data_IF_581474843134
#
_entry.id   IF_581474843134
#
_cell.length_a   1.000
_cell.length_b   1.000
_cell.length_c   1.000
_cell.angle_alpha   90.00
_cell.angle_beta   90.00
_cell.angle_gamma   90.00
#
_symmetry.space_group_name_H-M   'P 1'
#
loop_
_entity.id
_entity.type
_entity.pdbx_description
1 polymer ?
#
# COMPACT_ATOMS: atom_id res chain seq x y z
N UNK A 1 -19.35 -17.03 64.02
CA UNK A 1 -19.59 -18.10 62.71
C UNK A 1 -19.46 -17.58 61.46
N UNK A 2 -18.78 -18.57 60.80
CA UNK A 2 -18.36 -17.35 59.77
C UNK A 2 -19.23 -18.10 59.32
N UNK A 3 -19.95 -17.21 57.92
CA UNK A 3 -20.65 -18.15 56.59
C UNK A 3 -19.80 -17.94 55.72
N UNK A 4 -19.95 -19.07 55.20
CA UNK A 4 -18.89 -19.66 54.13
C UNK A 4 -20.13 -19.07 52.54
N UNK A 5 -19.15 -18.07 52.00
CA UNK A 5 -20.12 -17.99 50.49
C UNK A 5 -19.77 -19.25 49.94
N UNK A 6 -20.83 -20.19 49.42
CA UNK A 6 -20.74 -20.79 48.35
C UNK A 6 -20.47 -20.22 46.82
N UNK A 7 -19.33 -20.48 46.37
CA UNK A 7 -18.60 -20.38 44.83
C UNK A 7 -19.22 -21.19 43.93
N UNK A 8 -20.80 -20.71 43.84
CA UNK A 8 -21.18 -21.08 42.23
C UNK A 8 -20.71 -21.77 41.65
N UNK A 9 -20.68 -22.73 41.12
CA UNK A 9 -19.83 -23.00 39.29
C UNK A 9 -20.40 -22.52 38.59
N UNK A 10 -19.93 -21.78 37.37
CA UNK A 10 -20.30 -21.02 36.54
C UNK A 10 -20.85 -21.40 35.84
N UNK A 11 -22.36 -20.98 35.35
CA UNK A 11 -23.74 -21.79 34.78
C UNK A 11 -22.79 -22.12 33.22
N UNK A 12 -22.70 -23.26 32.55
CA UNK A 12 -22.32 -23.49 31.12
C UNK A 12 -22.80 -22.75 30.24
N UNK A 13 -23.77 -21.83 29.93
CA UNK A 13 -24.10 -20.54 29.35
C UNK A 13 -23.50 -19.29 29.67
N UNK A 14 -23.02 -19.17 30.72
CA UNK A 14 -21.94 -18.18 31.57
C UNK A 14 -20.97 -18.18 30.84
N UNK A 15 -20.22 -19.61 30.97
CA UNK A 15 -19.01 -19.72 30.26
C UNK A 15 -19.02 -19.79 28.57
N UNK A 16 -19.99 -19.81 27.70
CA UNK A 16 -20.01 -19.60 26.64
C UNK A 16 -20.00 -18.15 26.17
N UNK A 17 -20.69 -17.77 27.00
CA UNK A 17 -20.82 -16.06 26.55
C UNK A 17 -19.93 -15.59 27.08
N UNK A 18 -18.91 -15.93 28.18
CA UNK A 18 -17.27 -15.54 28.26
C UNK A 18 -16.96 -15.74 27.41
N UNK A 19 -16.83 -17.20 26.64
CA UNK A 19 -15.88 -17.26 25.45
C UNK A 19 -16.51 -16.06 24.33
N UNK A 20 -17.62 -16.29 24.16
CA UNK A 20 -17.72 -15.28 22.98
C UNK A 20 -17.48 -13.36 23.49
N UNK A 21 -17.62 -13.31 24.36
CA UNK A 21 -16.85 -11.88 24.88
C UNK A 21 -15.47 -11.79 24.34
N UNK A 22 -14.24 -13.23 25.22
CA UNK A 22 -13.46 -13.33 25.51
C UNK A 22 -12.56 -13.37 23.36
N UNK A 23 -13.34 -14.74 22.55
CA UNK A 23 -13.51 -14.02 21.31
C UNK A 23 -13.72 -12.35 20.59
N UNK A 24 -14.79 -12.00 20.94
CA UNK A 24 -15.11 -10.40 20.69
C UNK A 24 -13.90 -9.48 21.16
N UNK A 25 -13.37 -9.41 21.99
CA UNK A 25 -12.37 -8.09 22.49
C UNK A 25 -11.13 -9.00 21.71
N UNK A 26 -11.05 -10.45 21.49
CA UNK A 26 -9.54 -10.21 20.79
C UNK A 26 -9.74 -9.92 19.37
N UNK A 27 -10.79 -10.38 18.74
CA UNK A 27 -11.09 -10.08 17.08
C UNK A 27 -11.07 -8.26 17.20
N UNK A 28 -11.56 -7.47 18.47
CA UNK A 28 -12.15 -6.20 18.66
C UNK A 28 -10.17 -5.75 19.08
N UNK A 29 -9.26 -6.20 19.11
CA UNK A 29 -7.71 -5.29 19.14
C UNK A 29 -7.77 -4.96 18.13
N UNK A 30 -8.24 -3.88 17.50
CA UNK A 30 -7.80 -2.85 16.86
C UNK A 30 -6.42 -2.31 17.37
N UNK A 31 -5.39 -2.70 16.48
CA UNK A 31 -3.69 -1.93 16.94
C UNK A 31 -3.90 -0.57 16.18
N UNK A 32 -3.30 0.48 17.31
CA UNK A 32 -2.91 1.64 16.35
C UNK A 32 -1.95 1.36 15.05
N UNK A 33 -1.86 2.27 14.21
CA UNK A 33 -0.85 2.08 13.28
C UNK A 33 -0.75 0.95 12.15
N UNK A 34 -1.94 0.66 12.42
CA UNK A 34 -2.21 -0.92 11.06
C UNK A 34 -3.34 0.15 10.31
N UNK A 35 -3.31 -1.00 9.02
CA UNK A 35 -4.12 -1.11 8.19
C UNK A 35 -5.47 -1.85 8.40
N UNK A 36 -6.79 -1.61 8.67
CA UNK A 36 -7.99 -2.03 8.48
C UNK A 36 -8.84 -2.10 7.39
N UNK A 37 -9.80 -2.74 7.37
CA UNK A 37 -10.81 -3.01 6.73
C UNK A 37 -12.08 -2.45 7.47
N UNK A 38 -12.38 -1.21 6.38
CA UNK A 38 -13.65 -0.79 7.33
C UNK A 38 -14.65 -0.98 6.08
N UNK A 39 -15.96 -0.97 6.67
CA UNK A 39 -17.20 -0.71 6.08
C UNK A 39 -17.90 0.72 5.85
N UNK A 40 -18.15 0.91 4.73
CA UNK A 40 -18.52 2.31 4.18
C UNK A 40 -20.39 2.25 4.85
N UNK A 41 -20.67 2.77 5.70
CA UNK A 41 -22.12 3.34 6.45
C UNK A 41 -22.94 4.12 5.76
N UNK A 42 -22.14 5.21 5.33
CA UNK A 42 -22.95 6.61 5.44
C UNK A 42 -21.46 7.40 4.27
N UNK A 43 -22.29 7.76 3.30
CA UNK A 43 -21.96 8.98 2.34
C UNK A 43 -22.64 10.25 2.33
N UNK A 44 -21.56 11.19 2.95
CA UNK A 44 -22.37 12.77 3.13
C UNK A 44 -21.55 13.10 1.89
N UNK A 45 -21.72 14.39 1.05
CA UNK A 45 -21.36 15.53 0.90
C UNK A 45 -19.45 15.76 0.84
N UNK A 46 -19.12 15.77 2.01
CA UNK A 46 -18.22 15.92 2.88
C UNK A 46 -17.00 15.21 3.86
N UNK A 47 -18.27 13.92 3.80
CA UNK A 47 -17.13 12.99 4.64
C UNK A 47 -17.77 11.58 4.18
N UNK A 48 -17.00 10.48 4.19
CA UNK A 48 -17.36 9.55 3.93
C UNK A 48 -17.28 8.95 5.57
N UNK A 49 -18.44 8.26 5.92
CA UNK A 49 -18.44 7.54 7.37
C UNK A 49 -18.48 5.78 7.08
N UNK A 50 -17.47 5.52 7.98
CA UNK A 50 -16.62 4.12 8.01
C UNK A 50 -16.89 3.32 9.35
N UNK A 51 -17.33 2.42 9.13
CA UNK A 51 -17.42 1.09 10.49
C UNK A 51 -16.45 0.71 10.25
N UNK A 52 -15.11 0.92 11.16
CA UNK A 52 -13.80 0.13 11.74
C UNK A 52 -13.90 -1.34 12.57
N UNK A 53 -15.05 -1.79 12.78
CA UNK A 53 -15.77 -2.70 13.93
C UNK A 53 -15.10 -2.02 15.33
N UNK A 54 -14.64 -1.09 15.56
CA UNK A 54 -14.17 -0.54 16.80
C UNK A 54 -15.87 0.36 17.24
N UNK A 55 -15.60 1.37 18.59
CA UNK A 55 -16.34 1.19 19.47
C UNK A 55 -17.23 2.62 18.78
N UNK A 56 -16.64 3.22 17.97
CA UNK A 56 -17.16 4.17 17.36
C UNK A 56 -16.69 4.00 15.75
N UNK A 57 -17.68 4.79 14.63
CA UNK A 57 -17.76 5.34 13.98
C UNK A 57 -16.30 6.59 13.65
N UNK A 58 -15.56 5.94 11.75
CA UNK A 58 -14.60 6.80 11.73
C UNK A 58 -15.24 8.07 10.72
N UNK A 59 -14.80 9.41 10.42
CA UNK A 59 -15.06 9.63 9.33
C UNK A 59 -13.89 10.27 8.36
N UNK A 60 -14.07 9.98 7.29
CA UNK A 60 -12.76 10.27 5.78
C UNK A 60 -13.44 11.48 5.63
N UNK A 61 -12.54 12.53 5.25
CA UNK A 61 -12.51 13.47 3.77
C UNK A 61 -12.89 13.23 2.55
N UNK A 62 -14.15 13.34 1.84
CA UNK A 62 -14.11 13.04 0.39
C UNK A 62 -13.11 13.73 -0.77
N UNK A 63 -11.99 14.51 0.01
CA UNK A 63 -10.74 14.46 -0.67
C UNK A 63 -10.31 13.64 -1.10
N UNK A 64 -9.81 13.35 -0.15
CA UNK A 64 -9.07 11.53 -0.19
C UNK A 64 -9.48 10.82 -1.25
N UNK A 65 -10.46 10.82 -1.68
CA UNK A 65 -11.04 9.58 -2.48
C UNK A 65 -11.38 10.57 -4.20
N UNK A 66 -11.03 11.74 -4.12
CA UNK A 66 -11.09 12.30 -5.46
C UNK A 66 -9.87 12.15 -6.52
N UNK A 67 -8.90 11.52 -6.09
CA UNK A 67 -7.60 11.30 -6.73
C UNK A 67 -7.82 10.25 -7.15
N UNK A 68 -8.80 9.32 -7.55
CA UNK A 68 -8.99 7.93 -7.90
C UNK A 68 -9.94 7.78 -9.03
N UNK A 69 -11.13 8.69 -9.34
CA UNK A 69 -12.62 7.95 -9.44
C UNK A 69 -12.92 6.99 -8.61
N UNK A 70 -12.87 6.43 -7.39
CA UNK A 70 -13.09 5.71 -6.36
C UNK A 70 -14.96 6.04 -6.25
N UNK A 71 -15.07 7.50 -6.09
CA UNK A 71 -16.11 7.52 -5.57
C UNK A 71 -17.39 7.24 -6.22
N UNK A 72 -17.03 6.76 -7.67
CA UNK A 72 -18.08 6.58 -8.12
C UNK A 72 -18.36 5.20 -8.19
N UNK A 73 -17.08 4.42 -7.61
CA UNK A 73 -17.45 2.97 -7.09
C UNK A 73 -17.46 2.52 -5.69
N UNK A 74 -17.70 3.51 -5.09
CA UNK A 74 -18.35 3.37 -3.88
C UNK A 74 -19.54 3.37 -3.69
N UNK A 75 -20.65 2.38 -2.85
CA UNK A 75 -21.42 2.07 -2.18
C UNK A 75 -21.64 1.65 -1.22
N UNK A 76 -22.73 1.52 -0.17
CA UNK A 76 -22.88 1.92 0.83
C UNK A 76 -22.65 0.64 1.36
N UNK A 77 -22.09 -0.09 2.33
CA UNK A 77 -21.49 -1.41 2.52
C UNK A 77 -20.05 -1.93 1.77
N UNK A 78 -19.58 -1.05 0.85
CA UNK A 78 -18.69 -1.78 0.49
C UNK A 78 -17.27 -1.33 1.34
N UNK A 79 -16.31 -2.82 1.09
CA UNK A 79 -15.50 -2.45 2.11
C UNK A 79 -14.06 -2.21 1.77
N UNK A 80 -13.53 -1.16 2.21
CA UNK A 80 -12.56 0.07 1.96
C UNK A 80 -11.03 -0.47 3.10
N UNK A 81 -10.13 -0.44 2.84
CA UNK A 81 -8.83 -0.17 3.62
C UNK A 81 -8.44 1.21 3.97
N UNK A 82 -8.62 1.28 5.20
CA UNK A 82 -8.00 2.28 6.04
C UNK A 82 -7.12 2.42 6.80
N UNK A 83 -6.02 3.54 6.85
CA UNK A 83 -5.15 3.48 8.13
C UNK A 83 -5.71 4.01 9.62
N UNK A 84 -5.82 3.27 10.35
CA UNK A 84 -5.64 3.88 11.77
C UNK A 84 -4.79 4.42 12.61
N UNK A 85 -4.82 5.43 12.69
CA UNK A 85 -3.77 6.63 13.37
C UNK A 85 -3.76 6.85 15.09
N UNK A 86 -5.05 6.59 15.64
CA UNK A 86 -5.23 7.02 16.84
C UNK A 86 -7.08 6.59 17.14
N UNK A 87 -7.35 5.10 18.27
CA UNK A 87 -7.94 4.42 18.53
C UNK A 87 -9.11 5.53 19.01
N UNK A 88 -8.48 6.68 19.94
CA UNK A 88 -8.94 7.76 20.76
C UNK A 88 -8.53 9.06 20.80
N UNK A 89 -8.98 10.35 19.84
CA UNK A 89 -8.72 11.34 19.91
C UNK A 89 -9.17 12.48 21.43
N UNK A 90 -8.58 13.45 21.72
CA UNK A 90 -8.76 14.02 22.59
C UNK A 90 -10.79 14.97 22.52
N UNK A 91 -10.91 14.51 21.29
CA UNK A 91 -12.93 14.22 20.87
C UNK A 91 -13.31 13.51 20.99
N UNK A 92 -12.82 12.19 21.83
CA UNK A 92 -13.40 10.59 21.76
C UNK A 92 -13.52 10.15 19.74
N UNK A 93 -13.06 10.94 19.23
CA UNK A 93 -13.17 10.59 17.63
C UNK A 93 -11.90 9.57 17.10
N UNK A 94 -12.17 8.69 16.10
CA UNK A 94 -11.03 7.87 15.75
C UNK A 94 -10.73 8.65 14.47
N UNK A 95 -9.11 9.02 14.82
CA UNK A 95 -8.71 9.56 13.09
C UNK A 95 -8.11 8.08 12.44
N UNK A 96 -8.66 8.46 11.36
CA UNK A 96 -8.46 7.33 10.03
C UNK A 96 -7.97 8.21 8.77
N UNK A 97 -7.28 7.80 7.99
CA UNK A 97 -7.03 7.36 6.69
C UNK A 97 -6.74 7.08 5.74
N UNK A 98 -7.13 7.51 4.40
CA UNK A 98 -7.32 6.49 3.34
C UNK A 98 -6.19 6.77 2.52
N UNK A 99 -5.88 7.84 2.34
CA UNK A 99 -4.19 7.95 2.00
C UNK A 99 -2.91 7.41 2.16
N UNK A 100 -3.15 7.30 3.97
CA UNK A 100 -1.70 6.72 4.39
C UNK A 100 -2.31 5.12 3.94
N UNK A 101 -3.21 4.26 4.17
CA UNK A 101 -3.62 3.61 3.79
C UNK A 101 -3.12 2.56 2.74
N UNK A 102 -2.82 3.77 1.50
CA UNK A 102 -3.00 3.16 0.45
C UNK A 102 -1.08 3.34 0.32
N UNK A 103 -0.60 4.83 0.32
CA UNK A 103 0.37 4.38 0.56
C UNK A 103 1.28 3.80 1.39
N UNK A 104 1.16 2.73 2.45
CA UNK A 104 1.06 1.75 2.95
C UNK A 104 1.18 0.32 2.73
N UNK A 105 0.69 0.45 1.75
CA UNK A 105 0.43 -0.83 1.24
C UNK A 105 1.11 -0.73 -0.02
N UNK A 106 1.23 0.42 -0.67
CA UNK A 106 2.13 0.68 -2.33
C UNK A 106 3.32 0.59 -1.46
N UNK A 107 3.61 0.51 -0.40
CA UNK A 107 5.38 1.21 0.26
C UNK A 107 5.56 -1.03 0.47
N UNK A 108 4.81 -1.62 1.06
CA UNK A 108 4.64 -2.73 1.19
C UNK A 108 4.83 -3.86 -0.13
N UNK A 109 3.95 -3.48 -0.79
CA UNK A 109 4.52 -4.03 -2.02
C UNK A 109 5.89 -3.61 -2.87
N UNK A 110 5.88 -2.42 -2.86
CA UNK A 110 6.99 -2.04 -3.49
C UNK A 110 8.47 -2.76 -2.70
N UNK A 111 7.99 -3.32 -1.22
CA UNK A 111 9.32 -3.95 -0.55
C UNK A 111 9.50 -5.07 -1.12
N UNK A 112 8.41 -6.03 -1.16
CA UNK A 112 7.91 -7.58 -1.88
C UNK A 112 8.97 -7.09 -3.34
N UNK A 113 8.40 -6.34 -3.73
CA UNK A 113 9.02 -6.59 -5.53
C UNK A 113 10.56 -5.78 -5.00
N UNK A 114 10.68 -5.31 -4.44
CA UNK A 114 12.54 -5.15 -4.31
C UNK A 114 13.20 -6.42 -4.30
N UNK A 115 12.76 -7.33 -3.55
CA UNK A 115 13.23 -8.50 -2.79
C UNK A 115 13.18 -9.24 -4.28
N UNK A 116 12.10 -9.17 -4.99
CA UNK A 116 11.95 -10.29 -5.97
C UNK A 116 12.94 -9.39 -7.29
N UNK A 117 13.10 -8.83 -7.42
CA UNK A 117 13.78 -7.86 -8.40
C UNK A 117 12.54 -7.87 -9.69
N UNK A 118 11.49 -8.18 -9.73
CA UNK A 118 10.22 -7.87 -10.51
C UNK A 118 9.85 -6.57 -11.32
N UNK A 119 9.75 -6.57 -12.73
CA UNK A 119 9.57 -5.50 -13.17
C UNK A 119 8.29 -4.73 -12.69
N UNK A 120 8.26 -3.44 -12.47
CA UNK A 120 6.75 -2.38 -12.30
C UNK A 120 6.89 -1.75 -13.51
N UNK A 121 5.37 -1.29 -13.37
CA UNK A 121 4.89 -0.26 -14.47
C UNK A 121 5.01 1.26 -13.82
N UNK A 122 5.38 2.21 -14.16
CA UNK A 122 5.43 3.78 -13.51
C UNK A 122 5.38 4.60 -14.94
N UNK A 123 4.97 5.74 -14.37
CA UNK A 123 4.47 7.08 -15.26
C UNK A 123 5.90 8.18 -14.67
N UNK A 124 6.50 8.48 -15.62
CA UNK A 124 7.14 9.74 -15.68
C UNK A 124 6.62 10.89 -15.74
N UNK A 125 6.17 11.44 -14.50
CA UNK A 125 5.60 12.60 -14.24
C UNK A 125 6.19 13.96 -14.15
N UNK A 126 7.57 13.91 -13.88
CA UNK A 126 8.42 15.43 -13.34
C UNK A 126 9.91 15.19 -13.30
N UNK A 127 10.57 16.27 -14.66
CA UNK A 127 11.84 16.67 -14.12
C UNK A 127 12.46 17.08 -13.43
N UNK A 128 13.54 16.59 -12.45
CA UNK A 128 14.15 17.35 -11.13
C UNK A 128 15.71 17.68 -11.80
N UNK A 129 16.34 18.41 -10.61
CA UNK A 129 17.98 18.70 -10.79
C UNK A 129 18.35 16.89 -10.65
N UNK A 130 19.15 16.47 -11.37
CA UNK A 130 19.79 15.12 -11.86
C UNK A 130 18.81 13.98 -11.47
N UNK A 131 17.82 14.04 -12.01
CA UNK A 131 17.06 12.55 -12.79
C UNK A 131 15.59 12.83 -13.04
N UNK A 132 14.45 12.46 -12.40
CA UNK A 132 12.95 12.05 -12.92
C UNK A 132 12.28 11.45 -11.82
N UNK A 133 11.24 12.10 -11.64
CA UNK A 133 10.10 12.09 -10.58
C UNK A 133 9.14 10.45 -11.53
N UNK A 134 9.18 9.54 -11.00
CA UNK A 134 8.58 8.37 -11.24
C UNK A 134 7.29 8.02 -10.95
N UNK A 135 5.93 7.86 -10.94
CA UNK A 135 4.96 7.21 -10.11
C UNK A 135 4.72 6.26 -10.25
N UNK A 136 5.03 5.18 -8.85
CA UNK A 136 4.92 3.76 -9.28
C UNK A 136 4.10 3.14 -8.71
N UNK A 137 2.88 2.83 -8.66
CA UNK A 137 1.63 2.28 -7.97
C UNK A 137 1.10 3.68 -6.86
N UNK A 138 1.13 4.86 -7.86
CA UNK A 138 1.13 6.00 -6.40
C UNK A 138 2.14 6.17 -6.04
N UNK A 139 3.21 6.08 -5.58
CA UNK A 139 4.28 6.34 -4.85
C UNK A 139 5.37 7.34 -5.65
N UNK A 140 5.50 8.34 -5.39
CA UNK A 140 6.96 8.98 -6.18
C UNK A 140 8.25 8.35 -5.80
N UNK A 141 8.97 8.12 -7.25
CA UNK A 141 10.04 7.22 -7.05
C UNK A 141 11.06 8.43 -7.76
N UNK A 142 12.55 8.27 -6.91
CA UNK A 142 13.25 8.94 -8.00
C UNK A 142 13.92 7.96 -9.16
N UNK A 143 14.28 8.32 -10.31
CA UNK A 143 15.12 8.03 -11.40
C UNK A 143 16.12 8.67 -11.73
N UNK A 144 16.62 8.46 -11.55
CA UNK A 144 18.61 9.35 -11.79
C UNK A 144 18.53 9.08 -13.22
N UNK A 145 19.15 10.24 -13.48
CA UNK A 145 19.34 10.38 -15.54
C UNK A 145 19.73 9.10 -15.52
N UNK A 146 21.24 8.89 -15.02
CA UNK A 146 22.15 7.66 -15.77
C UNK A 146 20.85 6.24 -15.72
N UNK A 147 19.94 5.85 -15.18
CA UNK A 147 19.19 5.12 -14.87
C UNK A 147 17.93 4.66 -15.85
N UNK A 148 17.78 6.02 -16.65
CA UNK A 148 16.63 6.20 -18.05
C UNK A 148 16.96 5.08 -18.88
N UNK A 149 18.24 4.71 -19.18
CA UNK A 149 18.42 4.25 -20.73
C UNK A 149 20.17 4.04 -20.14
N UNK A 150 20.23 3.02 -21.39
CA UNK A 150 21.93 2.23 -21.85
C UNK A 150 22.71 3.52 -22.09
N UNK A 151 21.80 4.13 -22.98
CA UNK A 151 22.85 4.95 -24.10
C UNK A 151 22.20 6.69 -23.16
N UNK A 152 23.52 7.71 -23.25
CA UNK A 152 22.87 9.08 -22.40
C UNK A 152 21.76 9.81 -23.56
N UNK A 153 20.46 10.05 -23.08
CA UNK A 153 19.48 10.39 -24.00
C UNK A 153 19.58 11.73 -23.78
N UNK A 154 19.33 12.59 -24.64
CA UNK A 154 19.66 13.67 -24.99
C UNK A 154 18.15 15.15 -24.61
N UNK A 155 17.12 14.04 -24.87
CA UNK A 155 15.67 14.65 -25.23
C UNK A 155 14.94 13.63 -24.40
N UNK A 156 13.91 13.10 -23.22
CA UNK A 156 13.03 12.50 -22.55
C UNK A 156 11.67 12.46 -23.17
N UNK A 157 11.61 14.06 -23.36
CA UNK A 157 10.25 14.51 -23.58
C UNK A 157 9.33 13.31 -24.15
N UNK A 158 9.27 12.44 -24.79
CA UNK A 158 8.46 11.50 -25.34
C UNK A 158 8.39 10.52 -24.41
N UNK A 159 9.01 10.36 -23.21
CA UNK A 159 8.82 9.49 -21.59
C UNK A 159 8.10 9.76 -20.68
N UNK A 160 7.66 11.74 -21.18
CA UNK A 160 6.76 12.02 -20.28
C UNK A 160 5.78 11.04 -20.05
N UNK A 161 4.98 11.06 -18.94
CA UNK A 161 3.56 10.60 -19.25
C UNK A 161 3.40 9.41 -19.78
N UNK A 162 4.22 8.49 -20.11
CA UNK A 162 4.24 7.64 -20.89
C UNK A 162 4.13 5.46 -20.14
N UNK A 163 3.39 4.73 -19.76
CA UNK A 163 4.12 3.85 -19.04
C UNK A 163 5.46 3.21 -19.46
N UNK A 164 6.69 3.21 -18.50
CA UNK A 164 7.75 2.86 -18.72
C UNK A 164 7.85 1.76 -17.67
N UNK A 165 8.88 0.35 -17.98
CA UNK A 165 9.31 -0.31 -17.04
C UNK A 165 10.26 -0.29 -16.13
N UNK A 166 10.14 -0.28 -15.35
CA UNK A 166 11.52 -0.39 -14.25
C UNK A 166 11.40 -1.12 -13.08
N UNK A 167 12.71 -1.08 -12.59
CA UNK A 167 13.01 -1.99 -11.69
C UNK A 167 13.48 -1.35 -10.33
N UNK A 168 12.69 -1.47 -8.72
CA UNK A 168 13.34 -0.70 -7.89
C UNK A 168 15.25 -0.65 -7.17
N UNK A 169 15.94 0.08 -7.40
CA UNK A 169 17.09 -0.07 -6.98
C UNK A 169 17.67 -0.39 -5.76
N UNK A 170 17.01 0.79 -4.93
CA UNK A 170 17.33 0.88 -3.61
C UNK A 170 16.47 1.54 -2.75
N UNK A 171 15.77 1.14 -1.86
CA UNK A 171 14.37 1.55 -1.10
C UNK A 171 14.97 1.99 0.55
N UNK A 172 15.20 3.45 1.11
CA UNK A 172 14.97 4.22 2.45
C UNK A 172 14.18 4.58 2.52
N UNK A 173 13.69 3.66 3.96
CA UNK A 173 12.40 3.62 4.84
C UNK A 173 12.29 4.92 5.46
N UNK A 174 13.13 5.31 5.77
CA UNK A 174 13.55 6.62 6.82
C UNK A 174 13.42 7.24 6.11
N UNK A 175 13.73 7.80 5.15
CA UNK A 175 13.44 9.46 4.05
C UNK A 175 12.20 9.19 3.45
N UNK A 176 11.34 8.05 3.26
CA UNK A 176 10.21 7.35 1.96
C UNK A 176 11.09 7.55 0.93
N UNK A 177 11.72 7.54 0.48
CA UNK A 177 12.95 8.19 -0.86
C UNK A 177 12.83 5.85 -1.71
N UNK A 178 12.45 5.56 -2.96
CA UNK A 178 12.54 4.45 -3.85
C UNK A 178 13.98 5.06 -5.20
N UNK A 179 14.78 4.83 -5.09
CA UNK A 179 15.36 5.04 -6.49
C UNK A 179 15.04 3.31 -7.49
N UNK A 180 14.46 4.37 -8.37
CA UNK A 180 13.91 2.82 -9.66
C UNK A 180 15.15 3.54 -10.49
N UNK A 181 14.96 2.35 -11.61
CA UNK A 181 15.92 1.97 -12.87
C UNK A 181 14.83 1.21 -14.44
N UNK A 182 15.06 2.30 -15.20
CA UNK A 182 14.76 1.51 -16.40
C UNK A 182 15.71 0.63 -16.81
N UNK A 183 16.86 1.71 -16.73
CA UNK A 183 18.48 0.47 -17.45
C UNK A 183 18.30 -0.83 -17.17
N UNK A 184 18.27 -1.01 -15.95
CA UNK A 184 18.29 -2.23 -15.11
C UNK A 184 17.14 -3.33 -15.81
N UNK A 185 15.80 -2.85 -16.26
CA UNK A 185 15.16 -3.43 -17.40
C UNK A 185 15.76 -4.19 -18.62
N UNK A 186 16.21 -2.95 -19.43
CA UNK A 186 16.72 -3.10 -20.70
C UNK A 186 17.84 -3.76 -20.41
N UNK A 187 18.81 -3.79 -19.85
CA UNK A 187 19.73 -4.70 -19.31
C UNK A 187 19.79 -6.16 -19.31
N UNK A 188 18.76 -6.55 -18.38
CA UNK A 188 18.33 -7.83 -18.46
C UNK A 188 17.38 -8.21 -19.75
N UNK A 189 16.75 -7.54 -20.44
CA UNK A 189 16.00 -8.10 -21.55
C UNK A 189 16.70 -8.10 -22.53
N UNK A 190 18.11 -7.62 -22.50
CA UNK A 190 19.44 -8.11 -23.80
C UNK A 190 20.01 -9.16 -23.40
N UNK A 191 20.62 -8.69 -22.03
CA UNK A 191 21.45 -10.06 -21.16
C UNK A 191 20.26 -11.44 -21.99
N UNK A 192 18.97 -11.44 -21.89
CA UNK A 192 18.37 -12.78 -22.31
C UNK A 192 18.53 -13.08 -23.87
N UNK A 193 17.98 -11.82 -24.42
CA UNK A 193 18.63 -12.11 -25.97
C UNK A 193 19.79 -12.61 -27.02
N UNK A 194 20.94 -11.99 -25.79
CA UNK A 194 21.99 -12.16 -26.39
C UNK A 194 22.64 -14.16 -25.46
N UNK A 195 21.87 -14.44 -24.68
CA UNK A 195 22.23 -15.91 -23.98
C UNK A 195 21.12 -16.87 -24.94
N UNK A 196 20.17 -16.31 -25.48
CA UNK A 196 19.34 -17.26 -26.47
C UNK A 196 20.23 -17.04 -28.07
N UNK A 197 20.56 -16.11 -27.90
CA UNK A 197 21.45 -15.91 -29.38
C UNK A 197 22.48 -17.31 -29.40
N UNK A 198 23.36 -17.03 -28.10
CA UNK A 198 24.36 -17.93 -27.69
C UNK A 198 23.94 -19.38 -28.13
N UNK A 199 22.94 -19.68 -27.14
CA UNK A 199 22.57 -21.37 -27.21
C UNK A 199 22.36 -21.74 -28.51
N UNK A 200 22.14 -20.76 -29.67
CA UNK A 200 21.81 -21.03 -31.07
C UNK A 200 22.95 -21.29 -32.43
N UNK A 201 24.10 -20.22 -31.57
CA UNK A 201 25.72 -20.41 -32.60
C UNK A 201 26.20 -21.88 -32.13
N UNK A 202 26.36 -22.33 -33.00
CA UNK A 202 27.02 -23.63 -32.87
C UNK A 202 28.70 -23.24 -33.47
N UNK A 203 29.70 -24.07 -32.75
CA UNK A 203 31.11 -23.92 -33.17
C UNK A 203 31.31 -24.29 -34.66
N UNK A 204 31.11 -23.27 -35.58
CA UNK A 204 31.44 -23.35 -37.19
C UNK A 204 30.06 -22.80 -37.80
N UNK A 205 29.11 -22.21 -37.64
CA UNK A 205 27.93 -20.98 -37.98
C UNK A 205 29.05 -19.57 -38.28
N UNK A 206 29.49 -19.58 -39.48
CA UNK A 206 29.62 -18.00 -40.21
C UNK A 206 28.57 -17.01 -40.70
#
# INVERSE_FOLDING_TARGET
>A
MATEQEIKKPNPLQKEFQNLLDKDFKDRKLKENEIVKATVTEITKNFIVVDCKAKMEGMIPIEEFKNDNELEKLKVGSLIDVYLERIESFKGEIVISRDKARKMKAWKKMEKVFETQEEMTGYITGKVKGGFITTVEGLPCFMPSSQIDVRPLKRIDHLMNTPVKVIATRIDKNRGNVCVSRRAVLEKSKNAEISEALKNIKEGDI
#
